data_IF_824732944203
#
_entry.id   IF_824732944203
#
_cell.length_a   1.000
_cell.length_b   1.000
_cell.length_c   1.000
_cell.angle_alpha   90.00
_cell.angle_beta   90.00
_cell.angle_gamma   90.00
#
_symmetry.space_group_name_H-M   'P 1'
#
loop_
_entity.id
_entity.type
_entity.pdbx_description
1 polymer ?
#
# COMPACT_ATOMS: atom_id res chain seq x y z
N UNK A 1 -12.03 2.95 -8.21
CA UNK A 1 -11.87 3.64 -7.14
C UNK A 1 -9.66 3.42 -7.27
N UNK A 2 -9.53 4.71 -5.98
CA UNK A 2 -7.91 4.83 -6.35
C UNK A 2 -7.96 5.05 -4.73
N UNK A 3 -7.10 3.83 -4.30
CA UNK A 3 -6.68 4.44 -2.84
C UNK A 3 -5.25 3.67 -2.91
N UNK A 4 -4.39 5.19 -1.92
CA UNK A 4 -2.87 4.51 -1.34
C UNK A 4 -2.99 3.93 0.31
N UNK A 5 -2.41 3.08 -0.41
CA UNK A 5 -1.57 2.55 1.23
C UNK A 5 -0.38 2.88 1.61
N UNK A 6 0.24 3.43 2.63
CA UNK A 6 1.09 3.41 3.57
C UNK A 6 1.31 2.54 4.55
N UNK A 7 2.87 1.70 3.90
CA UNK A 7 2.98 0.43 4.54
C UNK A 7 4.54 0.72 5.35
N UNK A 8 4.38 0.66 6.76
CA UNK A 8 5.56 1.01 7.23
C UNK A 8 6.31 -0.32 8.11
N UNK A 9 7.34 -0.31 8.53
CA UNK A 9 8.29 -1.50 9.24
C UNK A 9 7.70 -1.54 10.27
N UNK A 10 7.43 -2.24 11.37
CA UNK A 10 7.06 -2.20 12.71
C UNK A 10 8.58 -1.63 13.82
N UNK A 11 9.88 -2.16 13.23
CA UNK A 11 10.81 -1.57 13.67
C UNK A 11 11.68 -1.31 13.23
N UNK A 12 12.52 -0.02 13.31
CA UNK A 12 12.77 0.76 12.81
C UNK A 12 14.71 0.50 12.53
N UNK A 13 14.99 -0.84 12.42
CA UNK A 13 15.98 -1.30 13.25
C UNK A 13 17.41 -2.05 11.48
N UNK A 14 16.72 -2.20 10.46
CA UNK A 14 17.24 -2.57 9.42
C UNK A 14 17.08 -1.07 8.39
N UNK A 15 17.61 -0.80 7.57
CA UNK A 15 17.90 0.19 6.58
C UNK A 15 17.32 -0.44 5.06
N UNK A 16 16.61 0.31 4.67
CA UNK A 16 16.11 -0.21 3.21
C UNK A 16 14.74 -0.49 3.03
N UNK A 17 14.22 -0.03 2.19
CA UNK A 17 12.91 -0.98 1.40
C UNK A 17 13.58 -1.51 1.04
N UNK A 18 13.38 -3.27 1.47
CA UNK A 18 13.61 -3.99 0.33
C UNK A 18 12.92 -4.12 -1.03
N UNK A 19 13.26 -4.08 -2.24
CA UNK A 19 12.18 -4.24 -3.31
C UNK A 19 11.18 -5.35 -2.99
N UNK A 20 11.81 -6.42 -2.37
CA UNK A 20 11.67 -7.96 -2.70
C UNK A 20 10.23 -7.45 -1.28
N UNK A 21 10.48 -7.63 -0.32
CA UNK A 21 9.12 -6.91 0.69
C UNK A 21 7.92 -6.31 -0.17
N UNK A 22 8.24 -5.30 -1.13
CA UNK A 22 7.12 -4.49 -1.64
C UNK A 22 6.52 -5.26 -2.80
N UNK A 23 7.33 -6.17 -3.54
CA UNK A 23 6.73 -6.99 -4.55
C UNK A 23 6.02 -8.63 -3.44
N UNK A 24 6.39 -8.90 -2.75
CA UNK A 24 5.71 -9.67 -1.61
C UNK A 24 4.23 -9.22 -1.04
N UNK A 25 4.45 -7.78 -1.10
CA UNK A 25 3.47 -7.59 0.06
C UNK A 25 2.10 -7.24 -1.64
N UNK A 26 2.72 -7.39 -3.00
CA UNK A 26 2.00 -6.81 -4.21
C UNK A 26 1.04 -8.11 -4.02
N UNK A 27 2.21 -8.98 -4.21
CA UNK A 27 1.16 -10.29 -4.27
C UNK A 27 0.31 -11.00 -3.93
N UNK A 28 0.37 -10.56 -2.11
CA UNK A 28 -0.56 -11.20 -1.06
C UNK A 28 -1.71 -10.30 -1.20
N UNK A 29 -2.28 -9.40 -2.26
CA UNK A 29 -3.31 -8.38 -2.14
C UNK A 29 -3.73 -8.82 -3.53
N UNK A 30 -5.57 -8.53 -3.18
CA UNK A 30 -6.15 -9.46 -4.21
C UNK A 30 -5.61 -9.27 -5.66
N UNK A 31 -5.79 -10.49 -6.43
CA UNK A 31 -4.70 -10.22 -7.98
C UNK A 31 -6.06 -9.73 -9.33
N UNK A 32 -7.41 -9.73 -8.94
CA UNK A 32 -7.98 -8.60 -9.73
C UNK A 32 -7.66 -7.21 -9.57
N UNK A 33 -6.97 -6.80 -8.59
CA UNK A 33 -6.94 -5.39 -8.47
C UNK A 33 -5.36 -5.00 -9.08
N UNK A 34 -5.68 -4.09 -10.39
CA UNK A 34 -4.55 -3.48 -10.17
C UNK A 34 -3.62 -2.62 -9.33
N UNK A 35 -2.18 -2.87 -9.08
CA UNK A 35 -1.60 -2.30 -8.23
C UNK A 35 -0.48 -1.69 -9.05
N UNK A 36 0.20 -0.77 -8.23
CA UNK A 36 1.19 -0.07 -8.61
C UNK A 36 2.47 0.14 -7.06
N UNK A 37 3.40 0.38 -6.98
CA UNK A 37 4.47 -0.04 -6.52
C UNK A 37 5.33 1.48 -6.31
N UNK A 38 5.54 2.26 -5.38
CA UNK A 38 6.22 2.90 -4.95
C UNK A 38 7.13 3.01 -3.88
N UNK A 39 8.20 3.13 -3.86
CA UNK A 39 9.34 3.24 -3.21
C UNK A 39 9.53 4.93 -2.73
N UNK A 40 9.25 4.91 -1.49
CA UNK A 40 9.22 6.34 -1.01
C UNK A 40 10.29 6.44 0.66
N UNK A 41 11.47 7.04 0.87
CA UNK A 41 11.99 7.49 1.73
C UNK A 41 11.53 6.09 3.38
N UNK A 42 12.23 4.55 2.82
CA UNK A 42 12.02 3.65 3.52
C UNK A 42 10.54 3.44 4.34
N UNK A 43 9.16 3.80 3.26
CA UNK A 43 8.28 3.56 3.23
C UNK A 43 7.59 2.49 1.94
N UNK A 44 7.04 1.72 2.20
CA UNK A 44 6.19 1.29 0.90
C UNK A 44 5.10 1.64 0.31
N UNK A 45 4.81 2.18 -0.28
CA UNK A 45 3.50 2.90 -0.92
C UNK A 45 3.22 2.17 -2.17
N UNK A 46 1.76 1.79 -1.73
CA UNK A 46 0.75 0.96 -3.02
C UNK A 46 -0.23 1.11 -3.11
N UNK A 47 -0.51 1.62 -4.44
CA UNK A 47 -1.33 2.29 -5.21
C UNK A 47 -1.99 1.49 -5.70
N UNK A 48 -3.71 1.12 -5.17
CA UNK A 48 -4.62 -0.06 -5.23
C UNK A 48 -6.10 0.57 -6.05
N UNK A 49 -5.98 0.19 -7.41
CA UNK A 49 -6.99 0.60 -8.09
C UNK A 49 -7.81 -0.50 -8.21
N UNK A 50 -9.42 -0.35 -7.45
CA UNK A 50 -10.53 -1.34 -7.59
C UNK A 50 -11.44 -1.02 -8.54
N UNK A 51 -11.57 -2.01 -9.52
CA UNK A 51 -12.56 -1.73 -10.51
C UNK A 51 -14.20 -2.74 -10.67
N UNK A 52 -13.87 -3.46 -9.14
CA UNK A 52 -14.91 -3.95 -8.54
C UNK A 52 -15.95 -3.52 -7.69
N UNK A 53 -16.15 -2.20 -7.73
CA UNK A 53 -16.41 -1.96 -6.78
C UNK A 53 -16.34 -1.81 -4.94
N UNK A 54 -15.20 -2.32 -5.10
CA UNK A 54 -14.08 -2.43 -3.58
C UNK A 54 -14.44 -1.26 -2.90
N UNK A 55 -14.72 -0.85 -1.79
CA UNK A 55 -14.36 0.80 -1.04
C UNK A 55 -13.18 0.22 0.00
N UNK A 56 -12.87 1.93 0.27
CA UNK A 56 -11.85 2.11 1.00
C UNK A 56 -11.35 0.90 1.98
N UNK A 57 -12.66 1.07 3.01
CA UNK A 57 -12.60 0.06 4.03
C UNK A 57 -12.65 -1.10 3.66
N UNK A 58 -13.01 -1.80 2.78
CA UNK A 58 -12.78 -3.43 2.25
C UNK A 58 -11.12 -3.19 1.66
N UNK A 59 -10.85 -2.76 1.13
CA UNK A 59 -8.94 -2.33 0.73
C UNK A 59 -8.12 -2.61 2.13
N UNK A 60 -8.83 -1.36 3.39
CA UNK A 60 -8.11 -1.26 4.12
C UNK A 60 -7.91 -2.55 5.11
N UNK A 61 -8.84 -3.21 5.33
CA UNK A 61 -9.06 -4.74 6.09
C UNK A 61 -8.45 -6.09 5.08
N UNK A 62 -8.44 -5.53 3.24
CA UNK A 62 -7.47 -7.02 3.09
C UNK A 62 -6.22 -6.56 2.74
N UNK A 63 -5.57 -5.41 3.22
CA UNK A 63 -4.39 -4.87 3.16
C UNK A 63 -3.56 -5.44 4.21
N UNK A 64 -4.75 -5.15 5.60
CA UNK A 64 -4.36 -5.29 7.01
C UNK A 64 -4.19 -7.05 7.06
N UNK A 65 -5.17 -7.68 6.85
CA UNK A 65 -4.94 -9.37 6.65
C UNK A 65 -3.66 -9.57 5.66
N UNK A 66 -3.64 -8.92 4.67
CA UNK A 66 -2.25 -9.64 4.02
C UNK A 66 -0.99 -9.30 5.10
N UNK A 67 -0.93 -8.25 5.60
CA UNK A 67 0.27 -8.05 6.34
C UNK A 67 0.68 -8.76 7.66
N UNK A 68 0.05 -9.50 7.54
CA UNK A 68 -0.38 -11.04 8.80
C UNK A 68 0.56 -11.56 8.47
N UNK A 69 0.51 -11.94 7.67
CA UNK A 69 1.56 -13.02 6.12
C UNK A 69 3.19 -13.14 7.03
N UNK A 70 3.32 -14.39 7.41
CA UNK A 70 4.71 -14.30 8.38
C UNK A 70 6.05 -13.46 7.43
N UNK A 71 5.98 -13.96 6.04
CA UNK A 71 6.62 -13.22 5.16
C UNK A 71 7.01 -11.70 5.07
N UNK A 72 5.73 -10.59 5.69
CA UNK A 72 5.91 -9.24 5.57
C UNK A 72 5.31 -9.00 7.30
N UNK A 73 5.33 -9.83 7.90
CA UNK A 73 4.89 -9.21 9.66
C UNK A 73 5.86 -8.41 10.42
N UNK A 74 6.46 -8.47 9.71
CA UNK A 74 7.26 -7.16 10.09
C UNK A 74 6.79 -5.70 9.48
N UNK A 75 5.91 -6.06 9.01
CA UNK A 75 5.91 -4.19 8.22
C UNK A 75 3.97 -4.23 8.80
N UNK A 76 3.31 -3.15 8.61
CA UNK A 76 1.94 -2.66 9.45
C UNK A 76 1.31 -1.64 8.54
N UNK A 77 0.37 -1.62 8.02
CA UNK A 77 -0.39 -0.81 7.58
C UNK A 77 -0.27 0.74 8.24
N UNK A 78 -0.06 1.92 7.93
CA UNK A 78 0.33 2.68 8.46
C UNK A 78 -0.94 4.03 8.00
N UNK A 79 -1.39 4.17 7.02
CA UNK A 79 -2.35 4.70 6.70
C UNK A 79 -2.78 4.00 4.85
N UNK A 80 -4.01 4.53 5.03
CA UNK A 80 -5.07 3.86 3.73
C UNK A 80 -6.23 5.14 3.30
N UNK A 81 -5.41 5.93 1.89
CA UNK A 81 -6.06 7.30 1.88
C UNK A 81 -6.70 6.83 0.56
N UNK A 82 -7.86 7.84 -0.19
CA UNK A 82 -8.31 7.69 -1.16
C UNK A 82 -8.05 8.58 -2.29
N UNK A 83 -7.25 8.06 -2.92
CA UNK A 83 -7.17 9.43 -3.90
C UNK A 83 -8.02 9.75 -4.83
N UNK A 84 -8.51 10.78 -4.46
CA UNK A 84 -9.92 11.32 -5.62
C UNK A 84 -9.48 11.51 -6.90
N UNK A 85 -9.85 10.79 -7.81
CA UNK A 85 -9.76 10.93 -9.63
C UNK A 85 -10.26 12.58 -9.52
N UNK A 86 -9.15 13.60 -9.42
CA UNK A 86 -10.02 14.88 -9.77
C UNK A 86 -9.56 16.04 -8.47
N UNK A 87 -8.16 16.15 -8.66
CA UNK A 87 -7.92 17.47 -8.08
C UNK A 87 -5.66 17.80 -8.51
N UNK A 88 -5.38 18.71 -9.13
CA UNK A 88 -4.51 19.02 -9.30
C UNK A 88 -3.79 19.34 -8.49
N UNK A 89 -2.86 19.13 -7.60
CA UNK A 89 -1.75 19.49 -6.75
C UNK A 89 -1.58 20.97 -6.74
N UNK A 90 -1.84 21.68 -5.84
CA UNK A 90 -2.05 23.01 -6.08
C UNK A 90 -0.30 23.81 -5.29
N UNK A 91 0.64 22.74 -5.14
CA UNK A 91 1.78 22.93 -4.73
C UNK A 91 2.67 22.79 -5.99
N UNK A 92 2.92 23.43 -7.11
CA UNK A 92 3.88 23.97 -7.98
C UNK A 92 3.43 25.43 -7.77
N UNK A 93 4.07 26.21 -6.87
CA UNK A 93 4.81 27.05 -6.63
C UNK A 93 6.43 27.26 -6.61
#
# INVERSE_FOLDING_TARGET
>A
MLVELTIKRITPEAPDNSPIDGVRILSLLPAQWRKELIAANGEIVVRVHTDDGATAAQVRVKATAALTAPEVSHWRLATCDILAIGHPDPRRQ
#
